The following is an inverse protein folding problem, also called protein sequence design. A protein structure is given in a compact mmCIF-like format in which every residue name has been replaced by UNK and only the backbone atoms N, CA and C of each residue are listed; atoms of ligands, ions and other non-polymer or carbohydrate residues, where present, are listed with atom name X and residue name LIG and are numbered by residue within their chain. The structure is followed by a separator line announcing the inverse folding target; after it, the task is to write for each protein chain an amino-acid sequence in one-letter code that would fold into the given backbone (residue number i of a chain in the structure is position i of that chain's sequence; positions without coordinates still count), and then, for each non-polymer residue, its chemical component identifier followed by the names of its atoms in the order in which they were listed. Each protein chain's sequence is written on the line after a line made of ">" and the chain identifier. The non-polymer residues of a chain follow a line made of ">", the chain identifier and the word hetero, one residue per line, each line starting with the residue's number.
data_IF_079062343253
#
_entry.id   IF_079062343253
#
_cell.length_a   1.000
_cell.length_b   1.000
_cell.length_c   1.000
_cell.angle_alpha   90.00
_cell.angle_beta   90.00
_cell.angle_gamma   90.00
#
_symmetry.space_group_name_H-M   'P 1'
#
loop_
_entity.id
_entity.type
_entity.pdbx_description
1 polymer ?
#
# COMPACT_ATOMS: atom_id res chain seq x y z
N UNK A 1 -29.88 4.65 -8.18
CA UNK A 1 -28.66 4.29 -8.06
C UNK A 1 -26.88 4.82 -8.54
N UNK A 2 -26.77 5.36 -7.52
CA UNK A 2 -25.53 6.11 -7.89
C UNK A 2 -24.52 5.11 -7.87
N UNK A 3 -24.17 4.52 -9.12
CA UNK A 3 -22.44 3.46 -9.26
C UNK A 3 -21.66 4.61 -9.63
N UNK A 4 -20.59 4.38 -8.00
CA UNK A 4 -19.59 5.05 -7.15
C UNK A 4 -19.01 5.48 -8.28
N UNK A 5 -19.32 7.30 -7.15
CA UNK A 5 -18.44 8.79 -7.40
C UNK A 5 -17.53 8.50 -7.19
N UNK A 6 -16.08 8.41 -7.11
CA UNK A 6 -14.69 8.31 -7.19
C UNK A 6 -14.15 7.13 -6.36
N UNK A 7 -14.09 5.83 -7.10
CA UNK A 7 -12.70 5.19 -5.92
C UNK A 7 -11.84 5.91 -6.00
N UNK A 8 -11.10 6.08 -4.82
CA UNK A 8 -9.71 6.09 -4.38
C UNK A 8 -9.27 5.05 -4.85
N UNK A 9 -8.53 5.09 -6.06
CA UNK A 9 -8.30 3.98 -6.50
C UNK A 9 -6.31 3.91 -6.02
N UNK A 10 -5.78 2.77 -5.47
CA UNK A 10 -3.98 3.11 -4.95
C UNK A 10 -3.41 3.75 -6.03
N UNK A 11 -3.59 3.39 -7.47
CA UNK A 11 -2.62 4.08 -8.25
C UNK A 11 -2.87 5.83 -8.23
N UNK A 12 -4.16 6.40 -8.04
CA UNK A 12 -4.39 7.41 -8.10
C UNK A 12 -3.63 8.39 -6.55
N UNK A 13 -4.28 7.44 -5.43
CA UNK A 13 -2.99 7.69 -4.22
C UNK A 13 -1.71 7.92 -4.64
N UNK A 14 -1.08 7.43 -5.21
CA UNK A 14 0.52 6.94 -5.43
C UNK A 14 0.41 8.85 -6.24
N UNK A 15 0.18 8.61 -7.46
CA UNK A 15 0.12 9.80 -8.18
C UNK A 15 -0.01 10.77 -7.36
N UNK A 16 -0.97 11.13 -6.28
CA UNK A 16 -1.69 12.63 -5.58
C UNK A 16 -0.01 12.59 -4.90
N UNK A 17 0.48 11.84 -3.78
CA UNK A 17 1.39 11.60 -2.88
C UNK A 17 2.35 11.68 -3.99
N UNK A 18 2.92 11.70 -5.11
CA UNK A 18 4.02 11.88 -5.81
C UNK A 18 4.66 12.98 -5.34
N UNK A 19 6.08 13.18 -5.02
CA UNK A 19 6.75 14.41 -5.14
C UNK A 19 7.33 14.57 -5.60
N UNK A 20 7.89 15.84 -6.37
CA UNK A 20 8.58 16.20 -7.48
C UNK A 20 8.83 15.11 -8.79
N UNK A 21 7.68 14.69 -9.00
CA UNK A 21 7.62 12.81 -9.79
C UNK A 21 8.37 11.77 -9.20
N UNK A 22 8.69 11.77 -8.53
CA UNK A 22 8.90 10.29 -7.25
C UNK A 22 8.08 10.22 -6.62
N UNK A 23 7.37 8.37 -6.97
CA UNK A 23 6.46 8.20 -6.88
C UNK A 23 6.58 7.50 -5.15
N UNK A 24 5.70 7.67 -4.02
CA UNK A 24 5.27 6.97 -2.89
C UNK A 24 5.86 5.33 -2.76
N UNK A 25 6.19 5.03 -1.95
CA UNK A 25 6.45 3.58 -1.71
C UNK A 25 5.12 2.90 -1.62
N UNK A 26 4.72 1.29 -1.88
CA UNK A 26 3.46 1.08 -1.98
C UNK A 26 3.32 0.61 -0.44
N UNK A 27 4.39 0.58 0.13
CA UNK A 27 4.11 0.32 1.62
C UNK A 27 4.09 1.72 3.00
N UNK A 28 4.14 2.94 1.94
CA UNK A 28 3.28 4.05 3.20
C UNK A 28 2.02 4.35 1.78
N UNK A 29 1.79 4.04 1.17
CA UNK A 29 0.23 4.19 0.38
C UNK A 29 -0.53 2.89 1.15
N UNK A 30 -0.05 1.89 1.30
CA UNK A 30 -0.78 0.77 2.02
C UNK A 30 -1.25 1.24 3.49
N UNK A 31 -0.25 1.40 4.41
CA UNK A 31 -0.37 1.92 5.71
C UNK A 31 -1.28 3.02 5.55
N UNK A 32 -1.12 4.01 4.77
CA UNK A 32 -2.70 4.98 4.82
C UNK A 32 -3.91 4.55 4.74
N UNK A 33 -3.73 3.99 3.70
CA UNK A 33 -5.53 3.26 3.36
C UNK A 33 -5.83 2.50 4.04
N UNK A 34 -5.18 1.49 4.83
CA UNK A 34 -5.30 0.54 5.83
C UNK A 34 -5.50 0.64 7.26
N UNK A 35 -5.16 1.85 7.81
CA UNK A 35 -4.12 1.86 9.22
C UNK A 35 -5.60 2.12 10.29
N UNK A 36 -6.60 2.53 9.76
CA UNK A 36 -8.50 2.74 10.12
C UNK A 36 -9.43 2.34 9.39
N UNK A 37 -10.51 1.83 9.57
CA UNK A 37 -11.34 1.68 8.78
C UNK A 37 -12.61 2.75 8.90
N UNK A 38 -12.76 3.28 7.99
CA UNK A 38 -13.60 4.60 8.02
C UNK A 38 -14.77 4.91 9.20
N UNK A 39 -14.73 4.08 10.11
CA UNK A 39 -16.22 3.73 11.44
C UNK A 39 -15.57 3.59 12.37
N UNK A 40 -13.77 3.77 11.88
CA UNK A 40 -12.79 4.19 13.76
C UNK A 40 -13.13 2.57 14.28
N UNK A 41 -13.48 1.85 13.69
CA UNK A 41 -13.10 0.23 13.94
C UNK A 41 -11.52 -0.56 13.91
N UNK A 42 -11.00 -1.59 14.98
CA UNK A 42 -9.86 -2.22 14.29
C UNK A 42 -10.16 -2.90 13.17
N UNK A 43 -9.51 -2.84 12.03
CA UNK A 43 -9.82 -3.77 10.83
C UNK A 43 -9.96 -5.35 11.24
N UNK A 44 -8.79 -5.87 12.44
CA UNK A 44 -8.67 -6.90 12.60
C UNK A 44 -7.58 -6.82 13.39
N UNK A 45 -6.92 -8.04 14.66
CA UNK A 45 -6.14 -7.89 15.21
C UNK A 45 -4.81 -7.92 14.06
N UNK A 46 -5.25 -8.99 13.22
CA UNK A 46 -3.97 -9.51 12.47
C UNK A 46 -3.34 -8.94 11.27
N UNK A 47 -4.46 -8.19 11.04
CA UNK A 47 -4.35 -7.11 10.06
C UNK A 47 -3.38 -5.29 10.49
N UNK A 48 -3.74 -5.10 11.94
CA UNK A 48 -3.21 -4.50 12.58
C UNK A 48 -1.50 -4.71 13.22
N UNK A 49 -1.50 -6.24 13.09
CA UNK A 49 -0.15 -6.13 13.68
C UNK A 49 0.54 -6.13 12.75
N UNK A 50 0.35 -6.48 11.08
CA UNK A 50 0.90 -6.59 9.86
C UNK A 50 0.88 -4.98 10.03
N UNK A 51 0.13 -4.22 10.12
CA UNK A 51 0.34 -2.49 9.47
C UNK A 51 1.26 -2.15 10.37
N UNK A 52 1.89 -2.12 11.64
CA UNK A 52 2.43 -2.11 12.83
C UNK A 52 3.75 -2.13 12.30
N UNK A 53 3.90 -3.70 11.83
CA UNK A 53 5.54 -4.29 11.48
C UNK A 53 5.64 -3.26 9.92
N UNK A 54 4.85 -2.84 9.40
CA UNK A 54 5.00 -2.24 8.18
C UNK A 54 5.57 -0.74 8.35
N UNK A 55 4.57 -0.32 9.17
CA UNK A 55 5.48 1.05 9.76
C UNK A 55 6.61 0.99 10.55
N UNK A 56 6.98 0.15 11.21
CA UNK A 56 8.30 -0.01 11.49
C UNK A 56 9.24 -0.11 11.37
N UNK A 57 9.40 -1.11 9.88
CA UNK A 57 9.99 -1.36 8.70
C UNK A 57 10.24 -0.33 7.97
N UNK A 58 9.64 0.41 7.53
CA UNK A 58 9.59 1.81 6.45
C UNK A 58 10.48 2.51 6.94
N UNK A 59 11.23 2.51 8.26
CA UNK A 59 12.36 3.23 8.65
C UNK A 59 13.88 2.49 7.51
N UNK A 60 13.93 1.65 7.27
CA UNK A 60 14.71 0.79 5.88
C UNK A 60 14.38 1.06 4.89
N UNK A 61 13.29 2.15 4.10
CA UNK A 61 13.62 2.49 3.00
C UNK A 61 14.19 2.19 2.30
N UNK A 62 15.25 2.66 2.46
CA UNK A 62 16.49 2.91 1.28
C UNK A 62 17.43 1.83 0.87
N UNK A 63 16.82 0.64 1.81
CA UNK A 63 17.52 -0.73 0.98
C UNK A 63 16.71 -1.34 -0.19
N UNK A 64 14.94 -0.76 0.02
CA UNK A 64 14.03 -1.16 -1.29
C UNK A 64 13.80 -0.42 -2.07
N UNK A 65 14.27 0.97 -2.09
CA UNK A 65 14.07 1.55 -3.23
C UNK A 65 14.63 0.83 -4.14
N UNK A 66 15.59 0.39 -4.78
CA UNK A 66 16.05 -0.67 -5.82
C UNK A 66 15.47 -1.71 -6.32
N UNK A 67 14.85 -2.54 -5.43
CA UNK A 67 13.61 -2.99 -5.46
C UNK A 67 12.58 -3.38 -6.47
N UNK A 68 12.05 -3.85 -6.76
CA UNK A 68 10.82 -4.13 -7.86
C UNK A 68 9.97 -3.86 -6.79
N UNK A 69 9.11 -2.94 -7.11
CA UNK A 69 7.96 -2.40 -6.51
C UNK A 69 6.93 -3.54 -6.40
N UNK A 70 6.64 -4.63 -6.99
CA UNK A 70 5.95 -6.05 -6.70
C UNK A 70 6.49 -7.10 -5.79
N UNK A 71 7.91 -7.06 -6.30
CA UNK A 71 8.93 -8.41 -5.87
C UNK A 71 10.15 -7.35 -4.99
N UNK A 72 10.04 -8.18 -3.68
CA UNK A 72 11.04 -7.84 -2.79
C UNK A 72 10.71 -6.90 -2.20
N UNK A 73 9.79 -6.13 -2.42
CA UNK A 73 9.70 -4.48 -1.42
C UNK A 73 9.37 -5.38 0.55
N UNK A 74 9.31 -3.85 1.12
CA UNK A 74 9.13 -4.13 2.60
C UNK A 74 7.85 -4.53 2.75
N UNK A 75 6.59 -4.37 1.50
CA UNK A 75 5.25 -4.89 1.44
C UNK A 75 5.34 -6.38 1.03
N UNK A 76 5.59 -6.60 -0.19
CA UNK A 76 5.52 -8.61 -0.09
C UNK A 76 6.36 -9.55 1.06
N UNK A 77 7.82 -8.40 1.83
CA UNK A 77 8.27 -9.37 2.83
C UNK A 77 7.49 -9.66 3.70
N UNK A 78 6.25 -8.92 4.58
CA UNK A 78 4.99 -9.07 5.36
C UNK A 78 4.24 -9.79 5.00
N UNK A 79 3.39 -9.05 3.37
CA UNK A 79 2.63 -9.70 3.17
C UNK A 79 2.52 -10.50 2.45
N UNK A 80 3.58 -11.27 2.53
CA UNK A 80 3.88 -12.31 1.11
C UNK A 80 4.51 -12.08 -0.42
N UNK A 81 4.63 -12.70 -0.92
CA UNK A 81 4.74 -12.81 -2.63
C UNK A 81 3.57 -12.88 -3.32
N UNK A 82 3.72 -11.82 -4.01
CA UNK A 82 2.06 -11.78 -5.06
C UNK A 82 1.87 -13.22 -5.76
N UNK A 83 0.73 -13.36 -5.90
CA UNK A 83 0.22 -14.70 -6.78
C UNK A 83 0.48 -14.27 -8.18
N UNK A 84 0.50 -15.44 -9.23
CA UNK A 84 0.23 -14.78 -10.17
C UNK A 84 -0.26 -14.74 -10.63
N UNK A 85 -1.47 -13.37 -11.49
CA UNK A 85 -1.99 -12.75 -11.90
C UNK A 85 -2.81 -11.68 -10.90
N UNK A 86 -2.38 -11.39 -9.79
CA UNK A 86 -2.52 -11.00 -8.60
C UNK A 86 -1.64 -9.64 -8.13
N UNK A 87 -1.82 -8.51 -8.41
CA UNK A 87 -0.90 -7.70 -7.43
C UNK A 87 -1.66 -6.70 -6.75
N UNK A 88 -1.49 -6.38 -5.45
CA UNK A 88 -1.87 -5.99 -4.50
C UNK A 88 -1.47 -4.64 -4.16
N UNK A 89 -1.82 -3.31 -4.61
CA UNK A 89 -1.51 -2.09 -4.45
C UNK A 89 -1.14 -1.70 -6.17
N UNK A 90 -1.04 -2.30 -6.93
CA UNK A 90 -1.30 -1.65 -8.30
C UNK A 90 -2.76 -1.44 -8.94
N UNK A 91 -3.21 -0.37 -8.76
CA UNK A 91 -4.95 -0.27 -9.07
C UNK A 91 -4.43 -0.12 -11.06
N UNK A 92 -5.77 -0.62 -11.45
CA UNK A 92 -5.58 -0.28 -13.23
C UNK A 92 -5.79 1.48 -13.34
N UNK A 93 -4.44 2.20 -13.84
CA UNK A 93 -4.97 2.99 -14.38
C UNK A 93 -5.67 3.02 -15.17
N UNK A 94 -7.14 3.62 -15.39
CA UNK A 94 -8.02 3.92 -16.11
C UNK A 94 -8.21 5.34 -16.90
#
# INVERSE_FOLDING_TARGET
>A
MAHIARSKSFAHLMAKKAKDGVEPLRVEIFIETHKQRKDGRPIDSESAQKIEKLSNNQHNDEEFRDNVAWDGDIYSQEMGVERAGQVRGLGLVG
#
